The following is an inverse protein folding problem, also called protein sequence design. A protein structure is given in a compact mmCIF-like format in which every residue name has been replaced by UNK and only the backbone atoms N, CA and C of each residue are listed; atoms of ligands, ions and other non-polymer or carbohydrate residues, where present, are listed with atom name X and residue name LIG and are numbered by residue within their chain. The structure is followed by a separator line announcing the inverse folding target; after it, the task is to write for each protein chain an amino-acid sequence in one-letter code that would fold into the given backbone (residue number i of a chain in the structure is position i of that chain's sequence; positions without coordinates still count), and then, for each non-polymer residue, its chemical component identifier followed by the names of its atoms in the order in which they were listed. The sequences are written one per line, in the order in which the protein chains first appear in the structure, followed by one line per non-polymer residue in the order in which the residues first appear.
data_IF_925907989142
#
_entry.id   IF_925907989142
#
_cell.length_a   1.000
_cell.length_b   1.000
_cell.length_c   1.000
_cell.angle_alpha   90.00
_cell.angle_beta   90.00
_cell.angle_gamma   90.00
#
_symmetry.space_group_name_H-M   'P 1'
#
loop_
_entity.id
_entity.type
_entity.pdbx_description
1 polymer ?
#
# COMPACT_ATOMS: atom_id res chain seq x y z
N UNK A 1 15.70 -0.63 12.01
CA UNK A 1 14.12 -0.66 11.97
C UNK A 1 13.76 -1.10 13.08
N UNK A 2 14.73 -1.73 14.66
CA UNK A 2 13.95 -2.81 15.41
C UNK A 2 13.48 -1.73 16.43
N UNK A 3 13.60 -0.76 16.53
CA UNK A 3 13.19 0.27 18.06
C UNK A 3 12.14 0.99 17.76
N UNK A 4 11.29 0.96 16.53
CA UNK A 4 9.74 1.48 16.36
C UNK A 4 8.74 0.31 16.64
N UNK A 5 9.07 -0.87 16.53
CA UNK A 5 8.64 -2.21 16.94
C UNK A 5 8.28 -2.54 18.17
N UNK A 6 9.39 -2.07 19.18
CA UNK A 6 9.47 -2.45 20.51
C UNK A 6 8.19 -1.34 21.51
N UNK A 7 7.83 -0.19 21.00
CA UNK A 7 6.94 0.28 21.34
C UNK A 7 5.47 0.74 20.70
N UNK A 8 5.38 -0.56 19.84
CA UNK A 8 3.92 -0.93 18.86
C UNK A 8 3.32 -1.22 19.56
N UNK A 9 2.04 -0.92 20.31
CA UNK A 9 1.05 -1.37 20.38
C UNK A 9 0.06 -2.47 20.09
N UNK A 10 0.11 -2.58 18.35
CA UNK A 10 -0.05 -3.37 17.40
C UNK A 10 0.58 -3.83 16.21
N UNK A 11 0.49 -4.28 15.30
CA UNK A 11 0.95 -4.61 13.93
C UNK A 11 -0.15 -4.51 13.07
N UNK A 12 -0.30 -3.93 12.18
CA UNK A 12 -1.24 -4.07 10.88
C UNK A 12 -0.16 -4.65 9.64
N UNK A 13 -0.48 -5.67 9.03
CA UNK A 13 0.67 -5.71 8.08
C UNK A 13 -0.97 -5.58 6.76
N UNK A 14 0.08 -4.47 5.68
CA UNK A 14 -0.87 -4.50 4.53
C UNK A 14 -0.29 -5.18 3.54
N UNK A 15 -1.13 -6.46 3.16
CA UNK A 15 -0.86 -7.14 2.01
C UNK A 15 -1.05 -7.72 0.77
N UNK A 16 -1.06 -6.29 0.02
CA UNK A 16 -1.63 -6.35 -1.35
C UNK A 16 -0.88 -7.53 -2.28
N UNK A 17 -1.74 -7.69 -3.37
CA UNK A 17 -1.07 -8.38 -4.08
C UNK A 17 -0.21 -7.86 -5.22
N UNK A 18 0.67 -8.14 -5.76
CA UNK A 18 1.75 -7.38 -6.70
C UNK A 18 0.78 -6.77 -8.09
N UNK A 19 0.02 -7.88 -8.33
CA UNK A 19 -0.93 -6.82 -9.53
C UNK A 19 -1.59 -6.09 -9.32
N UNK A 20 -2.49 -6.26 -7.86
CA UNK A 20 -2.95 -4.89 -7.62
C UNK A 20 -2.47 -3.56 -7.92
N UNK A 21 -1.19 -4.00 -6.36
CA UNK A 21 -0.18 -3.00 -6.47
C UNK A 21 -0.18 -2.17 -7.52
N UNK A 22 0.39 -2.52 -8.79
CA UNK A 22 0.59 -2.33 -10.35
C UNK A 22 -0.49 -1.75 -10.46
N UNK A 23 -1.68 -2.20 -10.68
CA UNK A 23 -2.83 -1.72 -11.21
C UNK A 23 -3.19 -0.12 -10.62
N UNK A 24 -3.08 -0.28 -9.24
CA UNK A 24 -3.33 0.90 -8.01
C UNK A 24 -2.60 2.01 -8.97
N UNK A 25 -1.08 1.36 -9.45
CA UNK A 25 0.11 2.70 -9.81
C UNK A 25 0.07 3.42 -11.28
N UNK A 26 -0.36 2.01 -11.98
CA UNK A 26 -0.92 2.41 -13.37
C UNK A 26 -2.11 3.38 -13.39
N UNK A 27 -3.39 2.73 -12.93
CA UNK A 27 -4.45 3.92 -12.28
C UNK A 27 -4.38 5.15 -11.96
N UNK A 28 -3.08 5.47 -11.26
CA UNK A 28 -2.80 6.40 -10.64
C UNK A 28 -2.14 7.35 -11.88
N UNK A 29 -0.96 6.69 -12.13
CA UNK A 29 -0.18 7.76 -12.96
C UNK A 29 -1.10 7.65 -14.63
N UNK A 30 -1.71 6.92 -14.97
CA UNK A 30 -2.31 7.66 -16.13
C UNK A 30 -4.03 8.59 -16.06
N UNK A 31 -4.33 8.33 -15.06
CA UNK A 31 -5.97 8.69 -15.07
C UNK A 31 -5.97 10.17 -14.16
N UNK A 32 -4.99 9.79 -12.95
CA UNK A 32 -4.61 11.06 -11.79
C UNK A 32 -3.86 12.28 -13.03
N UNK A 33 -4.24 13.19 -14.00
CA UNK A 33 -3.39 13.82 -14.63
C UNK A 33 -3.51 15.33 -13.76
N UNK A 34 -4.62 15.24 -13.31
CA UNK A 34 -4.79 16.98 -12.71
C UNK A 34 -4.45 16.50 -11.41
N UNK A 35 -3.49 17.32 -10.52
CA UNK A 35 -2.91 18.07 -9.69
C UNK A 35 -2.80 19.19 -9.92
N UNK A 36 -3.69 20.30 -9.44
CA UNK A 36 -3.86 20.69 -8.76
C UNK A 36 -2.26 21.63 -7.58
N UNK A 37 -1.00 22.08 -8.81
CA UNK A 37 0.30 22.58 -8.02
C UNK A 37 1.41 21.61 -8.72
N UNK A 38 0.81 20.44 -9.68
CA UNK A 38 1.86 20.37 -10.56
C UNK A 38 3.12 21.26 -11.36
N UNK A 39 4.02 21.32 -11.34
CA UNK A 39 4.78 22.14 -12.06
C UNK A 39 5.13 22.09 -13.62
N UNK A 40 4.74 23.27 -14.54
CA UNK A 40 4.23 23.23 -15.63
C UNK A 40 5.33 22.31 -16.74
N UNK A 41 4.66 21.43 -17.13
CA UNK A 41 5.38 20.76 -17.43
C UNK A 41 6.18 19.33 -17.02
N UNK A 42 5.57 18.95 -15.69
CA UNK A 42 5.50 17.58 -15.14
C UNK A 42 4.42 16.39 -15.63
N UNK A 43 4.25 15.87 -16.64
CA UNK A 43 3.70 14.48 -17.32
C UNK A 43 4.03 13.70 -15.91
N UNK A 44 3.38 13.30 -15.27
CA UNK A 44 3.25 11.86 -14.55
C UNK A 44 3.48 11.04 -15.38
N UNK A 45 4.81 10.47 -15.86
CA UNK A 45 5.49 9.37 -16.24
C UNK A 45 5.28 8.03 -15.88
N UNK A 46 5.11 7.10 -16.57
CA UNK A 46 5.52 5.38 -15.72
C UNK A 46 6.66 5.55 -15.38
N UNK A 47 7.07 5.31 -14.33
CA UNK A 47 8.69 4.99 -14.06
C UNK A 47 8.87 3.46 -14.05
N UNK A 48 9.90 3.08 -14.94
CA UNK A 48 10.00 1.72 -15.11
C UNK A 48 11.09 1.49 -13.76
N UNK A 49 11.67 2.45 -12.82
CA UNK A 49 12.18 2.15 -11.50
C UNK A 49 10.66 1.77 -10.26
N UNK A 50 9.83 2.23 -10.80
CA UNK A 50 8.33 2.37 -9.50
C UNK A 50 7.91 0.75 -10.00
N UNK A 51 7.96 0.84 -11.12
CA UNK A 51 7.56 -1.10 -11.54
C UNK A 51 8.26 -2.18 -11.20
N UNK A 52 9.73 -1.30 -11.39
CA UNK A 52 10.27 -2.67 -10.94
C UNK A 52 10.04 -2.71 -9.15
N UNK A 53 10.18 -1.57 -8.51
CA UNK A 53 10.12 -1.49 -7.21
C UNK A 53 8.89 -2.61 -7.12
N UNK A 54 7.73 -2.53 -7.41
CA UNK A 54 6.53 -3.02 -7.15
C UNK A 54 6.57 -4.51 -7.50
N UNK A 55 7.49 -4.76 -8.89
CA UNK A 55 7.21 -6.18 -9.14
C UNK A 55 8.60 -6.92 -8.23
N UNK A 56 9.43 -6.70 -8.15
CA UNK A 56 10.29 -7.04 -8.00
C UNK A 56 10.53 -7.15 -6.20
N UNK A 57 11.09 -5.71 -6.08
CA UNK A 57 11.56 -5.52 -4.51
C UNK A 57 10.37 -5.60 -3.48
N UNK A 58 8.89 -5.55 -3.94
CA UNK A 58 8.01 -5.72 -2.64
C UNK A 58 7.31 -6.79 -2.66
N UNK A 59 7.54 -8.17 -3.31
CA UNK A 59 7.47 -9.60 -3.07
C UNK A 59 8.44 -10.10 -2.31
N UNK A 60 9.94 -9.58 -2.60
CA UNK A 60 10.86 -10.39 -1.80
C UNK A 60 10.87 -9.97 0.20
N UNK A 61 10.03 -8.32 -0.12
CA UNK A 61 10.14 -7.95 1.71
C UNK A 61 8.93 -8.70 2.18
N UNK A 62 8.05 -9.08 1.16
CA UNK A 62 6.66 -9.88 1.73
C UNK A 62 6.45 -10.80 2.75
N UNK A 63 7.91 -12.14 2.31
CA UNK A 63 8.37 -13.35 3.16
C UNK A 63 8.68 -12.78 4.32
N UNK A 64 9.75 -11.68 4.76
CA UNK A 64 10.20 -11.09 5.83
C UNK A 64 9.02 -10.13 6.42
N UNK A 65 8.32 -9.44 6.23
CA UNK A 65 7.06 -8.85 6.80
C UNK A 65 6.38 -10.32 7.25
N UNK A 66 5.95 -11.47 6.89
CA UNK A 66 5.14 -12.21 7.17
C UNK A 66 5.61 -13.06 8.45
N UNK A 67 7.17 -13.64 8.04
CA UNK A 67 7.56 -14.09 9.13
C UNK A 67 7.43 -13.18 10.48
N UNK A 68 7.85 -12.48 10.37
CA UNK A 68 7.76 -11.27 11.73
C UNK A 68 6.25 -10.87 12.34
N UNK A 69 5.56 -10.77 11.11
CA UNK A 69 3.46 -10.96 11.84
C UNK A 69 3.83 -12.96 12.18
N UNK A 70 3.85 -13.49 11.83
CA UNK A 70 3.93 -15.20 12.57
C UNK A 70 5.01 -14.93 13.82
N UNK A 71 6.37 -14.39 13.90
CA UNK A 71 6.72 -13.79 15.33
C UNK A 71 6.32 -13.33 16.17
N UNK A 72 5.67 -11.89 15.96
CA UNK A 72 4.60 -11.18 17.07
C UNK A 72 3.74 -11.66 17.80
N UNK A 73 3.78 -11.65 19.41
CA UNK A 73 2.47 -11.56 20.07
C UNK A 73 1.90 -10.47 19.90
N UNK A 74 1.72 -9.38 19.74
CA UNK A 74 0.96 -7.96 19.72
C UNK A 74 -0.06 -8.33 19.04
N UNK A 75 -0.80 -7.90 19.20
CA UNK A 75 -2.13 -7.65 18.47
C UNK A 75 -1.61 -7.46 17.41
N UNK A 76 -2.59 -8.49 16.45
CA UNK A 76 -2.17 -8.49 14.95
C UNK A 76 -3.29 -8.42 13.52
N UNK A 77 -3.16 -7.78 12.47
CA UNK A 77 -4.18 -7.30 11.59
C UNK A 77 -3.54 -8.07 10.44
N UNK A 78 -4.07 -9.04 9.37
CA UNK A 78 -3.37 -9.29 8.05
C UNK A 78 -4.89 -8.42 7.19
N UNK A 79 -4.23 -7.37 6.13
CA UNK A 79 -4.92 -7.06 4.83
C UNK A 79 -4.50 -7.29 3.82
N UNK A 80 -4.56 -8.27 3.40
CA UNK A 80 -4.31 -9.23 2.40
C UNK A 80 -5.11 -8.57 0.71
N UNK A 81 -6.05 -7.67 0.83
CA UNK A 81 -6.72 -7.20 -0.73
C UNK A 81 -7.33 -6.16 -0.30
N UNK A 82 -7.46 -4.82 -1.40
CA UNK A 82 -8.00 -4.05 -1.22
C UNK A 82 -9.19 -3.68 -1.08
N UNK A 83 -9.81 -5.19 -0.75
CA UNK A 83 -11.59 -5.52 -0.01
C UNK A 83 -11.31 -5.34 1.33
N UNK A 84 -9.97 -6.26 1.76
CA UNK A 84 -10.11 -6.01 3.32
C UNK A 84 -9.46 -4.79 4.04
N UNK A 85 -8.99 -4.26 3.49
CA UNK A 85 -8.88 -2.79 3.92
C UNK A 85 -10.02 -2.45 4.12
N UNK A 86 -10.52 -2.26 2.76
CA UNK A 86 -11.83 -0.93 2.80
C UNK A 86 -13.42 -1.88 3.71
N UNK A 87 -13.53 -3.12 4.02
CA UNK A 87 -13.80 -3.51 4.99
C UNK A 87 -13.34 -3.24 6.69
N UNK A 88 -12.61 -3.15 6.99
CA UNK A 88 -11.55 -2.64 7.85
C UNK A 88 -12.11 -1.29 7.97
N UNK A 89 -11.56 -0.06 7.00
CA UNK A 89 -11.98 1.56 6.78
C UNK A 89 -13.85 1.53 7.20
N UNK A 90 -14.74 0.92 6.62
CA UNK A 90 -15.84 0.83 7.44
C UNK A 90 -16.29 0.74 8.79
N UNK A 91 -15.71 -0.93 9.01
CA UNK A 91 -15.98 -1.34 10.59
C UNK A 91 -15.02 -0.28 11.45
N UNK A 92 -14.11 0.87 11.08
CA UNK A 92 -13.40 0.97 11.98
C UNK A 92 -14.17 2.70 12.20
N UNK A 93 -15.09 3.32 11.24
CA UNK A 93 -15.51 4.08 10.61
C UNK A 93 -15.05 5.62 10.46
N UNK A 94 -13.80 4.97 10.07
CA UNK A 94 -12.48 5.77 9.34
C UNK A 94 -12.79 6.71 8.06
N UNK A 95 -14.41 6.84 7.93
CA UNK A 95 -14.67 7.43 6.75
C UNK A 95 -14.44 6.99 5.46
N UNK A 96 -14.95 7.18 4.19
CA UNK A 96 -14.90 6.08 3.15
C UNK A 96 -13.48 6.64 2.52
N UNK A 97 -12.70 5.32 2.18
CA UNK A 97 -11.58 5.69 1.84
C UNK A 97 -12.23 6.24 0.07
N UNK A 98 -11.85 7.69 -0.36
CA UNK A 98 -12.12 8.05 -1.22
C UNK A 98 -10.74 7.69 -2.50
N UNK A 99 -11.20 6.88 -3.25
CA UNK A 99 -10.96 6.31 -4.57
C UNK A 99 -11.11 7.27 -5.75
N UNK A 100 -10.56 8.28 -5.62
CA UNK A 100 -11.36 9.17 -6.48
C UNK A 100 -11.36 8.80 -8.06
N UNK A 101 -12.42 8.51 -8.33
CA UNK A 101 -12.83 7.89 -9.80
C UNK A 101 -12.64 8.47 -10.95
N UNK A 102 -11.93 8.08 -11.95
CA UNK A 102 -11.78 8.70 -13.19
C UNK A 102 -11.87 7.73 -14.16
#
# INVERSE_FOLDING_TARGET
MPQRYQRATGLILLDISTPASLLRYFRRTLFEKERRGALQGGRDSVKWDMIHHIAVTTPKNRERYQTLFEQTDLPKLRLSSIKAIKQCFRKWDLGQMRMVPG
#
